data_IF_558239443062
#
_entry.id   IF_558239443062
#
_cell.length_a   1.000
_cell.length_b   1.000
_cell.length_c   1.000
_cell.angle_alpha   90.00
_cell.angle_beta   90.00
_cell.angle_gamma   90.00
#
_symmetry.space_group_name_H-M   'P 1'
#
loop_
_entity.id
_entity.type
_entity.pdbx_description
1 polymer ?
#
# COMPACT_ATOMS: atom_id res chain seq x y z
N UNK A 1 -43.51 -2.67 2.00
CA UNK A 1 -44.24 -1.97 2.53
C UNK A 1 -42.69 -1.97 4.11
N UNK A 2 -42.33 -2.65 4.41
CA UNK A 2 -41.41 -3.34 5.76
C UNK A 2 -39.69 -2.31 4.92
N UNK A 3 -39.54 -2.47 3.89
CA UNK A 3 -38.19 -2.64 2.61
C UNK A 3 -38.00 -1.00 2.91
N UNK A 4 -39.21 -0.46 2.05
CA UNK A 4 -39.37 0.80 1.53
C UNK A 4 -39.70 1.85 2.89
N UNK A 5 -40.38 1.66 3.63
CA UNK A 5 -40.51 2.47 5.21
C UNK A 5 -39.07 2.21 5.94
N UNK A 6 -38.26 1.66 5.63
CA UNK A 6 -36.91 1.63 6.52
C UNK A 6 -35.63 2.21 5.06
N UNK A 7 -36.07 2.03 4.30
CA UNK A 7 -35.19 3.12 3.16
C UNK A 7 -35.37 4.47 3.56
N UNK A 8 -36.47 4.72 3.18
CA UNK A 8 -37.10 6.18 3.68
C UNK A 8 -36.97 6.63 5.06
N UNK A 9 -36.77 6.03 6.46
CA UNK A 9 -36.32 6.61 7.38
C UNK A 9 -34.58 6.55 7.34
N UNK A 10 -33.94 5.89 6.32
CA UNK A 10 -32.44 5.88 6.38
C UNK A 10 -32.03 7.23 5.75
N UNK A 11 -33.02 7.33 4.76
CA UNK A 11 -32.77 8.44 3.79
C UNK A 11 -33.22 9.42 4.62
N UNK A 12 -34.26 10.37 4.87
CA UNK A 12 -34.70 10.86 6.86
C UNK A 12 -33.36 10.67 8.08
N UNK A 13 -32.89 10.41 8.40
CA UNK A 13 -31.59 10.21 8.94
C UNK A 13 -30.20 10.56 8.64
N UNK A 14 -30.20 10.42 7.13
CA UNK A 14 -29.26 11.39 6.35
C UNK A 14 -29.07 12.34 5.89
N UNK A 15 -30.46 12.81 5.69
CA UNK A 15 -30.70 14.28 5.08
C UNK A 15 -30.53 15.10 6.67
N UNK A 16 -31.40 14.84 7.81
CA UNK A 16 -31.27 15.26 9.14
C UNK A 16 -29.66 15.72 9.82
N UNK A 17 -28.81 14.65 9.38
CA UNK A 17 -27.19 14.81 9.76
C UNK A 17 -26.87 15.26 8.50
N UNK A 18 -26.92 15.86 7.91
CA UNK A 18 -26.74 16.69 6.80
C UNK A 18 -27.06 18.14 7.14
N UNK A 19 -28.20 18.64 7.64
CA UNK A 19 -28.70 19.35 8.28
C UNK A 19 -28.02 19.88 9.01
N UNK A 20 -27.83 18.74 10.44
CA UNK A 20 -27.36 18.99 11.57
C UNK A 20 -25.31 19.81 10.96
N UNK A 21 -25.08 18.78 10.48
CA UNK A 21 -23.44 18.88 9.99
C UNK A 21 -23.42 20.76 9.40
N UNK A 22 -24.30 21.15 8.61
CA UNK A 22 -24.37 22.42 8.10
C UNK A 22 -24.47 23.87 9.44
N UNK A 23 -25.71 23.19 10.31
CA UNK A 23 -25.94 23.64 11.40
C UNK A 23 -24.98 24.28 11.87
N UNK A 24 -23.71 23.51 12.15
CA UNK A 24 -22.18 23.48 12.87
C UNK A 24 -21.46 23.72 12.43
N UNK A 25 -21.50 24.12 10.91
CA UNK A 25 -20.81 24.70 10.25
C UNK A 25 -20.52 26.34 10.36
N UNK A 26 -22.01 26.64 10.45
CA UNK A 26 -22.57 28.13 10.65
C UNK A 26 -22.58 28.54 12.18
N UNK A 27 -22.21 27.78 12.84
CA UNK A 27 -22.38 28.17 14.45
C UNK A 27 -21.06 28.40 14.76
N UNK A 28 -20.74 29.77 15.50
CA UNK A 28 -19.69 29.72 16.16
C UNK A 28 -20.15 29.45 17.41
N UNK A 29 -18.80 28.57 18.19
CA UNK A 29 -19.29 27.59 19.50
C UNK A 29 -18.88 28.83 20.56
N UNK A 30 -18.57 30.00 20.75
CA UNK A 30 -19.00 31.05 21.72
C UNK A 30 -19.79 31.65 21.86
N UNK A 31 -20.88 31.53 20.78
CA UNK A 31 -21.97 32.10 21.25
C UNK A 31 -23.04 31.00 21.62
N UNK A 32 -23.04 30.51 21.93
CA UNK A 32 -24.02 29.15 22.39
C UNK A 32 -23.30 27.71 23.21
N UNK A 33 -22.65 28.49 24.18
CA UNK A 33 -22.00 27.16 25.07
C UNK A 33 -22.72 26.15 25.95
N UNK A 34 -24.14 26.27 25.87
CA UNK A 34 -24.82 25.51 26.52
C UNK A 34 -25.25 24.22 25.67
N UNK A 35 -25.07 24.46 24.14
CA UNK A 35 -24.79 23.41 23.30
C UNK A 35 -24.26 22.68 23.11
N UNK A 36 -22.93 22.26 23.71
CA UNK A 36 -21.50 21.95 23.93
C UNK A 36 -22.08 20.94 24.47
N UNK A 37 -22.96 20.27 25.84
CA UNK A 37 -23.54 19.50 26.02
C UNK A 37 -24.60 18.75 25.71
N UNK A 38 -24.98 19.00 24.82
CA UNK A 38 -25.49 18.01 23.89
C UNK A 38 -24.96 17.52 22.94
N UNK A 39 -23.80 18.26 22.45
CA UNK A 39 -22.82 17.54 21.63
C UNK A 39 -21.93 16.22 22.10
N UNK A 40 -23.06 15.21 22.21
CA UNK A 40 -22.84 14.28 22.15
C UNK A 40 -22.70 13.47 21.03
N UNK A 41 -21.54 13.63 19.96
CA UNK A 41 -21.09 13.61 19.08
C UNK A 41 -20.94 12.16 18.90
N UNK A 42 -21.88 10.97 17.81
CA UNK A 42 -21.51 10.17 17.38
C UNK A 42 -20.27 9.88 17.76
N UNK A 43 -19.28 9.53 18.20
CA UNK A 43 -18.11 9.13 18.24
C UNK A 43 -17.13 9.16 16.55
N UNK A 44 -16.81 10.99 16.57
CA UNK A 44 -16.29 11.03 14.98
C UNK A 44 -15.30 10.03 14.92
N UNK A 45 -15.67 8.91 14.44
CA UNK A 45 -14.39 8.55 13.58
C UNK A 45 -13.80 9.42 12.25
N UNK A 46 -12.81 10.06 12.56
CA UNK A 46 -12.75 10.67 11.13
C UNK A 46 -13.08 9.98 10.07
N UNK A 47 -13.61 10.63 9.14
CA UNK A 47 -14.23 9.99 8.05
C UNK A 47 -12.72 9.88 7.44
N UNK A 48 -12.33 8.24 7.04
CA UNK A 48 -11.57 7.88 6.44
C UNK A 48 -11.33 8.55 4.53
N UNK A 49 -12.45 8.42 4.44
CA UNK A 49 -12.64 9.15 2.94
C UNK A 49 -13.43 10.43 3.45
N UNK A 50 -12.54 11.71 3.16
CA UNK A 50 -13.13 12.50 2.65
C UNK A 50 -13.43 12.57 1.29
N UNK A 51 -14.69 12.94 0.46
CA UNK A 51 -15.14 12.66 -0.53
C UNK A 51 -14.49 14.57 -1.12
N UNK A 52 -13.06 14.34 -1.19
CA UNK A 52 -12.21 14.83 -2.45
C UNK A 52 -13.26 14.24 -3.98
N UNK A 53 -13.57 14.84 -4.09
CA UNK A 53 -14.14 14.74 -5.71
C UNK A 53 -12.26 14.21 -6.39
N UNK A 54 -12.93 12.78 -6.44
CA UNK A 54 -11.60 11.52 -6.88
C UNK A 54 -11.09 12.96 -7.92
N UNK A 55 -9.71 13.49 -7.57
CA UNK A 55 -8.77 14.03 -8.94
C UNK A 55 -9.11 13.74 -10.64
N UNK A 56 -9.09 12.39 -10.25
CA UNK A 56 -9.39 11.36 -11.42
C UNK A 56 -10.76 11.54 -12.26
N UNK A 57 -11.69 12.56 -11.95
CA UNK A 57 -12.52 13.06 -12.70
C UNK A 57 -12.52 14.22 -13.78
N UNK A 58 -11.24 14.12 -14.05
CA UNK A 58 -11.28 15.25 -15.28
C UNK A 58 -10.39 14.78 -16.37
N UNK A 59 -9.49 13.77 -15.82
CA UNK A 59 -8.72 12.84 -17.59
C UNK A 59 -9.95 11.68 -17.47
N UNK A 60 -9.96 11.87 -19.29
CA UNK A 60 -10.71 10.51 -19.15
C UNK A 60 -9.93 8.94 -19.67
N UNK A 61 -8.53 9.30 -18.73
CA UNK A 61 -7.81 7.90 -18.92
C UNK A 61 -7.11 7.37 -17.54
N UNK A 62 -7.66 7.82 -16.77
CA UNK A 62 -7.18 7.85 -15.32
C UNK A 62 -8.30 6.50 -14.89
N UNK A 63 -8.28 5.31 -15.59
CA UNK A 63 -8.52 3.81 -14.79
C UNK A 63 -8.05 3.48 -13.95
N UNK A 64 -8.59 2.77 -12.92
CA UNK A 64 -8.17 1.95 -11.95
C UNK A 64 -7.28 0.89 -12.63
N UNK A 65 -5.80 0.51 -12.19
CA UNK A 65 -5.23 -0.23 -13.04
C UNK A 65 -4.84 -1.35 -12.54
N UNK A 66 -4.78 -2.70 -13.57
CA UNK A 66 -4.86 -3.91 -13.32
C UNK A 66 -4.98 -4.26 -11.62
N UNK A 67 -6.24 -5.78 -12.04
CA UNK A 67 -6.93 -6.37 -11.27
C UNK A 67 -6.06 -7.95 -11.75
N UNK A 68 -4.96 -8.20 -11.11
CA UNK A 68 -4.34 -9.48 -10.97
C UNK A 68 -5.48 -10.92 -10.52
N UNK A 69 -5.99 -11.42 -11.31
CA UNK A 69 -6.83 -12.45 -10.77
C UNK A 69 -6.34 -13.59 -10.69
N UNK A 70 -6.45 -14.77 -9.93
CA UNK A 70 -6.70 -15.90 -9.66
C UNK A 70 -6.20 -16.60 -10.50
N UNK A 71 -5.32 -17.19 -10.11
CA UNK A 71 -4.72 -18.51 -12.10
C UNK A 71 -3.61 -17.23 -12.98
N UNK A 72 -3.58 -15.46 -12.85
CA UNK A 72 -2.47 -14.90 -13.50
C UNK A 72 -1.43 -14.54 -12.98
N UNK A 73 -0.60 -15.09 -12.72
CA UNK A 73 0.63 -14.82 -12.18
C UNK A 73 1.63 -14.12 -12.98
N UNK A 74 1.69 -14.40 -14.20
CA UNK A 74 2.64 -13.86 -15.06
C UNK A 74 2.20 -12.85 -15.60
N UNK A 75 1.12 -12.37 -15.43
CA UNK A 75 0.76 -11.14 -15.54
C UNK A 75 0.76 -9.85 -14.11
N UNK A 76 0.52 -10.81 -13.29
CA UNK A 76 0.87 -9.65 -11.68
C UNK A 76 2.70 -9.75 -12.20
N UNK A 77 3.51 -10.50 -12.43
CA UNK A 77 4.74 -10.51 -12.12
C UNK A 77 5.11 -9.57 -12.88
N UNK A 78 4.69 -9.77 -14.49
CA UNK A 78 5.00 -8.69 -15.57
C UNK A 78 5.54 -7.30 -14.91
N UNK A 79 4.25 -7.10 -14.45
CA UNK A 79 4.00 -5.35 -14.11
C UNK A 79 4.77 -5.00 -12.77
N UNK A 80 5.17 -6.07 -12.06
CA UNK A 80 5.95 -5.66 -11.23
C UNK A 80 7.76 -5.39 -11.68
N UNK A 81 7.73 -6.39 -12.88
CA UNK A 81 9.04 -6.30 -13.91
C UNK A 81 8.68 -5.11 -14.71
N UNK A 82 7.72 -4.65 -15.18
CA UNK A 82 7.59 -3.44 -16.05
C UNK A 82 8.12 -1.64 -15.29
N UNK A 83 7.38 -2.60 -13.75
CA UNK A 83 7.47 -1.04 -13.05
C UNK A 83 9.11 -0.89 -12.77
N UNK A 84 9.51 -2.13 -12.37
CA UNK A 84 11.26 -2.21 -12.36
C UNK A 84 12.03 -1.78 -13.13
N UNK A 85 11.88 -1.58 -14.32
CA UNK A 85 12.43 -1.78 -15.59
C UNK A 85 14.19 -0.69 -15.53
N UNK A 86 13.65 0.58 -14.83
CA UNK A 86 14.56 1.76 -14.90
C UNK A 86 15.45 1.97 -13.33
N UNK A 87 14.87 1.39 -12.48
CA UNK A 87 15.09 1.23 -11.45
C UNK A 87 17.18 1.12 -10.74
N UNK A 88 17.68 2.20 -10.46
CA UNK A 88 18.48 2.09 -9.74
C UNK A 88 18.53 1.50 -8.43
N UNK A 89 17.52 1.93 -7.39
CA UNK A 89 17.28 1.58 -6.31
C UNK A 89 15.86 1.11 -5.80
N UNK A 90 15.64 0.15 -5.16
CA UNK A 90 14.02 -0.35 -4.84
C UNK A 90 14.75 -0.56 -3.02
N UNK A 91 13.06 0.23 -2.86
CA UNK A 91 12.57 -0.46 -1.32
C UNK A 91 11.11 -0.94 -1.12
N UNK A 92 11.43 -2.10 -1.01
CA UNK A 92 10.43 -2.87 -0.89
C UNK A 92 9.86 -3.37 0.53
N UNK A 93 8.36 -3.05 0.77
CA UNK A 93 7.74 -3.27 1.97
C UNK A 93 6.42 -4.44 1.78
N UNK A 94 6.97 -4.97 2.39
CA UNK A 94 5.69 -6.48 2.37
C UNK A 94 6.47 -7.14 3.38
N UNK A 95 5.21 -7.24 4.65
CA UNK A 95 5.48 -8.20 5.71
C UNK A 95 5.78 -9.27 5.46
N UNK A 96 5.23 -10.48 4.53
CA UNK A 96 5.76 -11.28 4.46
C UNK A 96 6.33 -11.35 2.77
N UNK A 97 7.52 -10.80 2.86
CA UNK A 97 8.03 -10.71 0.92
C UNK A 97 9.29 -11.74 1.70
N UNK A 98 9.74 -12.25 2.71
CA UNK A 98 10.25 -13.81 2.82
C UNK A 98 9.29 -14.74 3.01
N UNK A 99 7.92 -14.77 3.12
CA UNK A 99 7.18 -15.81 3.66
C UNK A 99 7.54 -16.93 2.75
N UNK A 100 7.12 -18.22 2.88
CA UNK A 100 6.80 -19.09 2.04
C UNK A 100 7.22 -20.49 2.35
N UNK A 101 7.21 -21.44 1.34
CA UNK A 101 7.49 -23.15 2.20
C UNK A 101 8.88 -23.14 1.75
N UNK A 102 9.51 -23.92 2.22
CA UNK A 102 11.64 -23.75 2.59
C UNK A 102 11.54 -24.19 1.09
N UNK A 103 10.64 -25.29 0.62
CA UNK A 103 10.84 -26.20 -0.77
C UNK A 103 10.56 -25.10 -2.21
N UNK A 104 10.03 -24.75 -1.80
CA UNK A 104 9.87 -22.99 -3.01
C UNK A 104 10.45 -22.14 -3.02
N UNK A 105 11.44 -22.16 -2.20
CA UNK A 105 12.47 -21.07 -1.96
C UNK A 105 13.26 -20.32 -2.75
N UNK A 106 13.44 -21.51 -3.91
CA UNK A 106 14.53 -21.39 -5.23
C UNK A 106 13.35 -20.28 -6.37
N UNK A 107 12.15 -20.97 -6.25
CA UNK A 107 11.01 -20.37 -7.05
C UNK A 107 10.74 -18.84 -7.15
N UNK A 108 10.71 -18.67 -5.27
CA UNK A 108 10.11 -17.31 -5.20
C UNK A 108 11.54 -16.11 -5.39
N UNK A 109 12.66 -16.93 -5.29
CA UNK A 109 13.71 -15.83 -5.10
C UNK A 109 14.17 -15.41 -6.79
N UNK A 110 13.28 -16.78 -7.66
CA UNK A 110 13.49 -16.75 -8.97
C UNK A 110 12.52 -15.48 -9.49
N UNK A 111 11.11 -15.58 -9.16
CA UNK A 111 10.27 -15.10 -9.10
C UNK A 111 10.52 -13.28 -8.67
N UNK A 112 11.37 -12.92 -7.40
CA UNK A 112 11.74 -11.99 -6.95
C UNK A 112 12.85 -11.31 -7.70
N UNK A 113 13.66 -12.00 -8.77
CA UNK A 113 15.03 -12.12 -9.73
C UNK A 113 14.24 -11.24 -10.90
N UNK A 114 13.00 -12.17 -11.35
CA UNK A 114 12.47 -11.48 -12.74
C UNK A 114 11.61 -10.40 -12.53
N UNK A 115 11.15 -10.37 -11.00
CA UNK A 115 9.79 -8.58 -10.60
C UNK A 115 11.31 -7.31 -10.44
N UNK A 116 12.18 -7.45 -9.73
CA UNK A 116 13.37 -6.75 -9.79
C UNK A 116 14.62 -6.65 -10.65
N UNK A 117 14.34 -7.47 -11.89
CA UNK A 117 15.34 -7.25 -13.03
C UNK A 117 16.92 -7.48 -12.69
N UNK A 118 16.88 -8.34 -11.39
CA UNK A 118 18.10 -8.37 -10.91
C UNK A 118 19.35 -8.97 -11.70
N UNK A 119 19.45 -9.16 -12.62
CA UNK A 119 20.20 -9.80 -13.52
C UNK A 119 20.66 -8.78 -14.73
N UNK A 120 20.38 -7.58 -14.63
CA UNK A 120 20.30 -6.29 -15.35
C UNK A 120 20.91 -5.40 -14.86
N UNK A 121 21.76 -4.51 -15.87
CA UNK A 121 23.19 -3.98 -14.74
C UNK A 121 22.68 -2.17 -13.94
N UNK A 122 21.55 -2.46 -13.62
CA UNK A 122 20.70 -0.61 -13.92
C UNK A 122 20.64 -1.22 -12.24
N UNK A 123 20.16 -2.17 -11.77
CA UNK A 123 19.86 -1.97 -10.34
C UNK A 123 21.00 -2.14 -9.56
N UNK A 124 21.34 -1.35 -8.29
CA UNK A 124 22.13 -1.19 -7.79
C UNK A 124 22.14 -1.91 -6.04
N UNK A 125 20.93 -1.52 -5.38
CA UNK A 125 20.67 -0.89 -4.78
C UNK A 125 18.53 -1.76 -4.59
N UNK A 126 18.88 -2.63 -3.27
CA UNK A 126 17.76 -3.31 -3.07
C UNK A 126 17.43 -3.21 -1.63
N UNK A 127 16.18 -2.38 -0.68
CA UNK A 127 16.38 -2.75 0.78
C UNK A 127 15.09 -3.18 1.17
N UNK A 128 14.75 -3.95 1.52
CA UNK A 128 13.77 -5.12 2.41
C UNK A 128 13.35 -4.44 3.77
N UNK A 129 11.92 -4.19 3.95
CA UNK A 129 11.17 -3.70 5.18
C UNK A 129 10.16 -4.83 5.34
N UNK A 130 10.23 -5.96 6.40
CA UNK A 130 9.40 -6.59 6.73
C UNK A 130 9.01 -7.24 7.99
N UNK A 131 8.23 -8.14 8.03
CA UNK A 131 7.80 -8.49 9.38
C UNK A 131 8.20 -9.53 9.90
N UNK A 132 9.33 -9.54 10.57
CA UNK A 132 9.79 -10.34 11.61
C UNK A 132 9.47 -11.77 11.85
N UNK A 133 8.40 -12.06 11.82
CA UNK A 133 7.39 -13.07 12.94
C UNK A 133 6.84 -14.14 11.32
N UNK A 134 6.86 -13.48 10.18
CA UNK A 134 6.22 -13.78 8.73
C UNK A 134 7.37 -14.08 7.75
N UNK A 135 8.64 -14.56 8.44
CA UNK A 135 9.94 -14.96 7.71
C UNK A 135 10.03 -16.41 7.62
N UNK A 136 10.44 -17.00 6.09
CA UNK A 136 10.73 -18.81 6.36
C UNK A 136 12.67 -18.28 5.73
N UNK A 137 13.79 -18.85 6.98
CA UNK A 137 14.76 -18.23 6.93
C UNK A 137 15.43 -19.11 5.30
N UNK A 138 14.61 -19.91 4.86
CA UNK A 138 15.60 -21.20 3.48
C UNK A 138 14.95 -19.45 2.43
N UNK A 139 14.00 -18.98 2.22
CA UNK A 139 13.49 -18.34 1.19
C UNK A 139 14.46 -16.70 1.43
N UNK A 140 14.89 -16.11 2.57
CA UNK A 140 15.20 -15.07 3.27
C UNK A 140 16.74 -15.64 2.29
N UNK A 141 17.07 -16.35 2.48
CA UNK A 141 18.71 -16.93 2.28
C UNK A 141 18.54 -16.73 0.65
N UNK A 142 17.78 -17.64 0.08
CA UNK A 142 17.49 -17.85 -1.20
C UNK A 142 17.75 -16.15 -2.20
N UNK A 143 17.10 -15.57 -1.67
CA UNK A 143 16.64 -14.31 -2.31
C UNK A 143 18.22 -13.40 -1.72
N UNK A 144 18.91 -13.39 -0.62
CA UNK A 144 19.83 -12.57 -0.12
C UNK A 144 20.69 -12.81 -1.08
N UNK A 145 21.25 -14.39 -1.03
CA UNK A 145 22.15 -14.55 -2.11
C UNK A 145 22.04 -14.39 -3.92
N UNK A 146 20.90 -14.42 -4.35
CA UNK A 146 20.56 -13.84 -5.48
C UNK A 146 20.49 -12.62 -5.96
N UNK A 147 20.52 -11.59 -5.21
CA UNK A 147 20.94 -10.54 -5.04
C UNK A 147 22.59 -9.85 -4.91
N UNK A 148 23.05 -10.84 -4.18
CA UNK A 148 24.71 -10.80 -3.91
C UNK A 148 24.94 -11.38 -5.40
N UNK A 149 25.04 -12.71 -5.56
CA UNK A 149 25.21 -12.90 -6.77
C UNK A 149 25.44 -12.05 -8.03
N UNK A 150 23.98 -10.89 -8.32
CA UNK A 150 24.19 -10.18 -9.35
C UNK A 150 24.65 -8.66 -8.59
N UNK A 151 25.37 -8.52 -7.69
CA UNK A 151 26.58 -7.51 -7.40
C UNK A 151 25.57 -6.37 -6.91
N UNK A 152 24.35 -6.40 -6.28
CA UNK A 152 23.32 -6.05 -6.16
C UNK A 152 23.65 -5.51 -4.18
N UNK A 153 23.71 -4.86 -3.79
CA UNK A 153 23.57 -4.17 -2.45
C UNK A 153 22.58 -4.20 -2.02
N UNK A 154 22.35 -5.47 -1.11
CA UNK A 154 21.13 -6.20 -0.41
C UNK A 154 21.48 -5.70 1.10
N UNK A 155 19.61 -4.83 1.53
CA UNK A 155 20.03 -5.11 3.22
C UNK A 155 18.18 -4.52 3.37
N UNK A 156 18.15 -4.76 4.54
CA UNK A 156 17.11 -5.45 5.16
C UNK A 156 16.68 -4.19 6.76
N UNK A 157 15.25 -3.91 6.99
CA UNK A 157 14.92 -3.87 8.65
C UNK A 157 13.58 -4.45 8.66
N UNK A 158 13.57 -4.51 10.06
CA UNK A 158 12.18 -5.05 10.19
C UNK A 158 11.18 -4.26 11.00
N UNK A 159 10.28 -4.58 10.88
CA UNK A 159 8.90 -3.59 11.38
C UNK A 159 7.49 -4.43 11.93
N UNK A 160 6.66 -4.26 13.23
CA UNK A 160 5.18 -4.63 12.84
C UNK A 160 4.50 -3.43 12.45
N UNK A 161 4.42 -2.34 12.69
CA UNK A 161 3.95 -0.90 12.49
C UNK A 161 3.33 -0.91 11.12
N UNK A 162 4.17 -1.38 9.91
CA UNK A 162 3.74 -1.23 8.37
C UNK A 162 3.01 -2.56 8.00
N UNK A 163 2.28 -2.95 7.70
CA UNK A 163 0.93 -3.86 7.05
C UNK A 163 0.58 -3.83 5.51
N UNK A 164 0.83 -2.60 5.23
CA UNK A 164 1.48 -2.28 3.44
C UNK A 164 1.65 -3.12 2.49
N UNK A 165 1.77 -3.03 1.32
CA UNK A 165 2.96 -3.83 0.43
C UNK A 165 3.21 -2.70 -0.40
N UNK A 166 3.85 -2.49 -0.52
CA UNK A 166 4.50 -0.80 -1.61
C UNK A 166 5.95 -1.17 -1.93
N UNK A 167 5.95 -0.98 -3.43
CA UNK A 167 7.11 -1.30 -4.26
C UNK A 167 7.93 -0.01 -4.76
N UNK A 168 8.90 0.30 -4.04
CA UNK A 168 9.51 2.52 -4.30
C UNK A 168 10.54 2.37 -5.26
N UNK A 169 10.46 2.78 -6.46
CA UNK A 169 11.74 2.89 -7.29
C UNK A 169 12.41 4.24 -7.18
N UNK A 170 13.77 4.46 -6.96
CA UNK A 170 14.58 5.25 -7.01
C UNK A 170 13.89 6.29 -5.76
N UNK A 171 12.85 6.01 -5.06
CA UNK A 171 12.13 7.17 -4.27
C UNK A 171 11.39 8.30 -4.93
N UNK A 172 11.17 7.93 -5.97
CA UNK A 172 10.16 9.11 -7.02
C UNK A 172 8.97 8.57 -7.61
N UNK A 173 9.40 7.27 -6.99
CA UNK A 173 7.36 6.25 -7.91
C UNK A 173 7.42 5.17 -7.09
N UNK A 174 5.67 4.82 -6.86
CA UNK A 174 5.45 3.86 -5.80
C UNK A 174 4.38 2.93 -6.39
N UNK A 175 4.34 2.07 -6.41
CA UNK A 175 3.63 1.07 -6.44
C UNK A 175 3.05 0.05 -5.04
N UNK A 176 1.58 0.45 -4.66
CA UNK A 176 0.77 -0.22 -4.12
C UNK A 176 0.16 -1.97 -4.62
N UNK A 177 0.75 -2.78 -3.67
CA UNK A 177 0.16 -4.27 -4.23
C UNK A 177 -0.53 -4.67 -2.99
N UNK A 178 -1.77 -5.14 -3.98
CA UNK A 178 -2.50 -5.50 -2.65
C UNK A 178 -2.52 -6.65 -2.33
N UNK A 179 -1.10 -7.89 -2.52
CA UNK A 179 -1.10 -8.87 -1.83
C UNK A 179 0.27 -9.33 -1.91
N UNK A 180 1.33 -10.13 -1.34
CA UNK A 180 2.56 -10.40 -1.44
C UNK A 180 2.99 -11.27 -2.67
N UNK A 181 4.39 -11.14 -3.13
CA UNK A 181 4.65 -11.76 -3.96
C UNK A 181 4.39 -12.81 -3.98
N UNK A 182 4.07 -13.82 -3.26
CA UNK A 182 3.76 -15.17 -3.02
C UNK A 182 2.12 -15.19 -3.40
N UNK A 183 1.47 -13.85 -3.22
CA UNK A 183 0.33 -14.36 -3.38
C UNK A 183 -0.23 -13.76 -4.68
N UNK A 184 0.38 -13.29 -5.36
CA UNK A 184 0.05 -12.82 -6.91
C UNK A 184 -0.04 -13.95 -7.69
N UNK A 185 -1.24 -14.17 -8.17
CA UNK A 185 -1.80 -14.53 -9.06
C UNK A 185 -2.85 -16.26 -8.14
N UNK A 186 -2.04 -16.10 -6.71
CA UNK A 186 -2.78 -16.91 -5.89
C UNK A 186 -4.36 -16.55 -5.73
N UNK A 187 -4.27 -15.01 -5.36
CA UNK A 187 -5.05 -14.18 -4.83
C UNK A 187 -5.66 -12.64 -5.79
N UNK A 188 -6.96 -12.32 -6.02
CA UNK A 188 -7.41 -11.14 -6.14
C UNK A 188 -5.96 -9.81 -5.60
N UNK A 189 -5.58 -9.36 -6.48
CA UNK A 189 -5.08 -8.08 -6.57
C UNK A 189 -4.71 -7.05 -7.18
N UNK A 190 -4.57 -6.01 -6.60
CA UNK A 190 -4.87 -4.59 -7.01
C UNK A 190 -3.02 -3.96 -7.51
N UNK A 191 -2.38 -3.64 -8.39
CA UNK A 191 -1.31 -2.71 -8.46
C UNK A 191 -1.68 -1.43 -9.26
N UNK A 192 -1.88 -0.64 -8.07
CA UNK A 192 -1.83 0.92 -7.99
C UNK A 192 -0.55 1.35 -7.59
N UNK A 193 -0.39 2.70 -8.71
CA UNK A 193 0.31 3.93 -8.26
C UNK A 193 0.11 4.77 -7.10
N UNK A 194 1.32 4.53 -6.48
CA UNK A 194 0.54 5.43 -5.24
C UNK A 194 1.09 6.88 -5.22
N UNK A 195 0.02 7.90 -5.27
CA UNK A 195 0.24 9.67 -5.49
C UNK A 195 1.57 9.94 -4.60
N UNK A 196 2.30 10.91 -5.16
CA UNK A 196 3.49 11.86 -4.88
C UNK A 196 3.63 11.91 -3.38
N UNK A 197 2.16 12.99 -3.04
CA UNK A 197 1.83 13.36 -1.73
C UNK A 197 2.34 12.01 -0.43
N UNK A 198 1.54 10.89 -0.82
CA UNK A 198 1.75 9.95 -0.05
C UNK A 198 3.04 8.99 -0.38
N UNK A 199 3.10 8.93 -1.65
CA UNK A 199 4.78 8.60 -1.45
C UNK A 199 6.26 9.62 -0.53
N UNK A 200 5.83 10.30 -0.42
CA UNK A 200 6.63 11.20 0.85
C UNK A 200 6.14 11.44 1.88
N UNK A 201 4.94 11.36 2.45
CA UNK A 201 4.63 11.00 3.80
C UNK A 201 5.04 9.41 4.32
N UNK A 202 5.47 8.62 3.03
CA UNK A 202 5.65 7.76 3.52
C UNK A 202 6.86 7.42 3.80
N UNK A 203 7.64 8.25 2.78
CA UNK A 203 9.07 8.01 2.88
C UNK A 203 9.84 8.86 4.04
N UNK A 204 8.91 9.85 4.40
CA UNK A 204 9.51 10.71 5.90
C UNK A 204 8.90 10.07 6.86
N UNK A 205 8.17 9.17 6.99
CA UNK A 205 7.63 8.23 8.18
C UNK A 205 8.31 6.77 8.23
N UNK A 206 9.42 6.63 7.17
CA UNK A 206 10.19 5.50 7.36
C UNK A 206 11.63 6.03 7.45
N UNK A 207 12.39 7.31 6.81
CA UNK A 207 13.56 7.77 7.39
C UNK A 207 13.27 8.27 8.71
N UNK A 208 12.17 8.62 9.51
CA UNK A 208 11.78 8.78 10.58
C UNK A 208 12.60 7.54 11.70
N UNK A 209 11.84 6.92 11.15
CA UNK A 209 12.03 5.36 11.91
C UNK A 209 13.28 4.86 11.80
N UNK A 210 14.06 4.93 10.53
CA UNK A 210 15.46 4.66 10.24
C UNK A 210 14.72 3.17 9.42
N UNK A 211 13.80 3.08 8.68
CA UNK A 211 13.61 1.94 8.13
C UNK A 211 14.03 1.74 6.41
N UNK A 212 13.91 2.86 6.05
CA UNK A 212 14.04 3.23 4.46
C UNK A 212 15.37 2.79 3.81
N UNK A 213 16.52 2.82 4.62
CA UNK A 213 17.91 2.46 3.78
C UNK A 213 18.76 2.32 5.48
N UNK A 214 19.90 1.68 5.36
CA UNK A 214 21.19 0.98 5.75
C UNK A 214 22.58 1.97 5.07
N UNK A 215 22.53 2.54 6.20
CA UNK A 215 23.60 3.87 5.64
C UNK A 215 24.93 2.89 5.40
N UNK A 216 26.22 2.57 4.55
CA UNK A 216 27.01 1.58 4.02
C UNK A 216 28.32 1.86 4.25
#
# INVERSE_FOLDING_TARGET
MFKEKYLSLLHKQRDLLFEYENLFEEADPSEYPELLNFLLLPDRRKRVYVENRCPLRESENDLTQLLTKPGDRNSGLRELRDFTRESESLIIIDPYFFSGESKKAQIIADDVEKCTRAKQKCLKRVHVVYDPSSKTNAVKTSIERMFKDNGIFFSTATTEEVHDRVWISDRNRALVVGTSLNGIGNRAAFLLPLPDSDLNELLDFLDEKSLSRKES
#
